data_IF_519964370611
#
_entry.id   IF_519964370611
#
_cell.length_a   1.000
_cell.length_b   1.000
_cell.length_c   1.000
_cell.angle_alpha   90.00
_cell.angle_beta   90.00
_cell.angle_gamma   90.00
#
_symmetry.space_group_name_H-M   'P 1'
#
loop_
_entity.id
_entity.type
_entity.pdbx_description
1 polymer ?
#
# COMPACT_ATOMS: atom_id res chain seq x y z
N UNK A 1 -13.37 -2.06 5.52
CA UNK A 1 -12.46 -3.04 6.04
C UNK A 1 -13.34 -3.04 7.82
N UNK A 2 -13.38 -4.58 7.56
CA UNK A 2 -13.87 -4.87 9.28
C UNK A 2 -12.93 -4.17 10.46
N UNK A 3 -13.52 -4.01 11.69
CA UNK A 3 -12.65 -3.84 12.87
C UNK A 3 -11.50 -4.83 13.27
N UNK A 4 -10.55 -3.90 13.02
CA UNK A 4 -9.23 -4.59 13.55
C UNK A 4 -9.23 -5.28 14.26
N UNK A 5 -9.91 -4.90 15.76
CA UNK A 5 -10.40 -5.71 17.01
C UNK A 5 -11.49 -6.85 17.19
N UNK A 6 -12.20 -6.71 16.16
CA UNK A 6 -13.38 -7.85 15.69
C UNK A 6 -12.67 -9.13 15.31
N UNK A 7 -11.46 -8.98 14.10
CA UNK A 7 -10.90 -10.28 13.40
C UNK A 7 -9.97 -10.58 14.45
N UNK A 8 -9.35 -9.38 15.23
CA UNK A 8 -8.01 -9.94 16.14
C UNK A 8 -9.12 -11.23 17.30
N UNK A 9 -10.17 -11.04 18.20
CA UNK A 9 -10.87 -11.31 18.48
C UNK A 9 -11.78 -13.10 17.91
N UNK A 10 -12.09 -12.76 16.37
CA UNK A 10 -12.56 -14.28 16.27
C UNK A 10 -11.52 -15.03 15.76
N UNK A 11 -10.36 -14.39 15.88
CA UNK A 11 -8.70 -15.32 15.49
C UNK A 11 -8.53 -16.17 17.31
N UNK A 12 -8.36 -15.12 18.14
CA UNK A 12 -8.26 -15.68 19.37
C UNK A 12 -8.88 -16.60 19.99
N UNK A 13 -10.55 -16.68 19.60
CA UNK A 13 -11.75 -17.16 19.83
C UNK A 13 -11.40 -18.60 19.09
N UNK A 14 -11.09 -18.61 17.96
CA UNK A 14 -11.09 -19.79 17.34
C UNK A 14 -9.78 -20.83 17.23
N UNK A 15 -9.04 -19.92 17.90
CA UNK A 15 -7.64 -20.84 18.74
C UNK A 15 -8.04 -21.77 19.62
N UNK A 16 -8.91 -21.02 20.43
CA UNK A 16 -9.66 -21.44 21.69
C UNK A 16 -8.39 -20.67 23.21
N UNK A 17 -7.67 -18.97 22.69
CA UNK A 17 -7.17 -18.74 23.48
C UNK A 17 -7.71 -17.63 24.24
N UNK A 18 -7.94 -17.77 25.56
CA UNK A 18 -8.78 -16.77 26.53
C UNK A 18 -7.87 -16.06 26.48
N UNK A 19 -8.88 -14.60 26.92
CA UNK A 19 -8.24 -12.94 26.75
C UNK A 19 -6.95 -12.93 28.09
N UNK A 20 -7.09 -13.72 28.93
CA UNK A 20 -5.75 -13.89 30.10
C UNK A 20 -4.54 -14.51 29.37
N UNK A 21 -4.58 -15.90 28.43
CA UNK A 21 -3.45 -16.12 27.95
C UNK A 21 -3.01 -14.83 26.45
N UNK A 22 -3.80 -14.27 25.68
CA UNK A 22 -3.78 -13.55 25.21
C UNK A 22 -3.04 -11.98 25.34
N UNK A 23 -2.87 -11.57 26.65
CA UNK A 23 -2.68 -10.21 27.56
C UNK A 23 -1.57 -10.83 28.20
N UNK A 24 -1.22 -12.24 28.29
CA UNK A 24 0.04 -12.57 29.11
C UNK A 24 0.59 -11.79 30.25
N UNK A 25 -0.54 -11.36 31.08
CA UNK A 25 -0.59 -10.43 32.03
C UNK A 25 0.58 -9.04 31.52
N UNK A 26 0.75 -8.63 30.60
CA UNK A 26 1.49 -7.54 30.01
C UNK A 26 0.41 -6.12 30.31
N UNK A 27 -0.85 -7.00 29.63
CA UNK A 27 -2.40 -5.82 30.09
C UNK A 27 -3.24 -6.35 30.37
N UNK A 28 -4.47 -5.71 30.75
CA UNK A 28 -5.46 -6.10 31.80
C UNK A 28 -6.22 -6.90 30.30
N UNK A 29 -7.11 -8.08 30.97
CA UNK A 29 -7.78 -8.83 29.76
C UNK A 29 -9.06 -7.45 29.37
N UNK A 30 -9.40 -6.96 30.49
CA UNK A 30 -10.48 -6.31 30.00
C UNK A 30 -10.35 -5.00 29.03
N UNK A 31 -8.97 -4.64 29.19
CA UNK A 31 -8.35 -3.68 27.89
C UNK A 31 -8.46 -4.30 26.31
N UNK A 32 -8.07 -5.39 26.34
CA UNK A 32 -8.15 -6.35 25.20
C UNK A 32 -9.58 -6.06 24.66
N UNK A 33 -10.19 -7.21 25.83
CA UNK A 33 -11.96 -7.06 25.63
C UNK A 33 -12.71 -5.68 24.90
N UNK A 34 -12.28 -4.74 25.54
CA UNK A 34 -12.64 -3.34 25.16
C UNK A 34 -12.01 -3.28 23.25
N UNK A 35 -11.00 -3.16 23.41
CA UNK A 35 -10.28 -3.29 21.92
C UNK A 35 -10.77 -4.23 21.37
N UNK A 36 -11.49 -5.56 21.56
CA UNK A 36 -12.07 -6.55 20.55
C UNK A 36 -13.26 -5.99 20.43
N UNK A 37 -14.20 -5.61 21.27
CA UNK A 37 -15.41 -4.98 21.08
C UNK A 37 -15.56 -3.06 20.38
N UNK A 38 -14.69 -3.14 20.14
CA UNK A 38 -14.42 -1.69 19.69
C UNK A 38 -14.93 -0.33 20.63
N UNK A 39 -14.85 -0.95 21.83
CA UNK A 39 -14.93 0.34 23.22
C UNK A 39 -13.74 1.10 23.62
N UNK A 40 -12.51 0.79 22.78
CA UNK A 40 -11.34 0.83 22.98
C UNK A 40 -10.29 1.10 22.49
N UNK A 41 -9.42 1.97 21.96
CA UNK A 41 -7.92 1.63 21.23
C UNK A 41 -7.27 1.00 21.97
N UNK A 42 -6.11 0.29 21.09
CA UNK A 42 -5.01 -1.11 22.04
C UNK A 42 -3.94 -0.41 21.32
N UNK A 43 -2.72 -0.18 22.01
CA UNK A 43 -1.21 0.53 21.70
C UNK A 43 -0.83 -0.30 20.60
N UNK A 44 -0.21 -0.05 19.64
CA UNK A 44 0.40 -0.65 18.56
C UNK A 44 1.56 -2.10 19.73
N UNK A 45 2.36 -1.50 20.41
CA UNK A 45 3.03 -2.50 21.01
C UNK A 45 2.21 -3.76 21.72
N UNK A 46 1.27 -3.25 22.58
CA UNK A 46 0.05 -4.37 23.00
C UNK A 46 -0.52 -5.22 21.83
N UNK A 47 -0.92 -4.08 20.96
CA UNK A 47 -1.34 -5.54 19.57
C UNK A 47 -0.51 -6.07 19.24
N UNK A 48 0.59 -5.95 19.05
CA UNK A 48 1.98 -6.80 18.59
C UNK A 48 2.06 -7.79 19.31
N UNK A 49 2.47 -7.61 20.82
CA UNK A 49 2.49 -8.72 21.82
C UNK A 49 1.43 -9.63 22.07
N UNK A 50 -0.01 -9.13 21.91
CA UNK A 50 -1.15 -9.81 21.72
C UNK A 50 -1.18 -10.42 20.78
N UNK A 51 -0.89 -10.45 19.59
CA UNK A 51 -0.63 -11.12 18.23
C UNK A 51 0.19 -12.07 18.42
N UNK A 52 1.57 -12.26 19.02
CA UNK A 52 2.34 -13.38 19.03
C UNK A 52 1.93 -14.58 20.08
N UNK A 53 1.17 -13.65 21.29
CA UNK A 53 0.47 -15.10 22.12
C UNK A 53 -0.64 -15.48 21.46
N UNK A 54 -1.01 -14.93 20.59
CA UNK A 54 -1.72 -15.87 19.64
C UNK A 54 -1.77 -16.86 18.60
N UNK A 55 -0.07 -16.63 18.15
CA UNK A 55 0.43 -17.30 17.32
C UNK A 55 -0.02 -16.23 15.77
N UNK A 56 -0.66 -14.94 15.72
CA UNK A 56 -1.27 -14.41 14.42
C UNK A 56 -0.31 -13.23 14.33
N UNK A 57 -0.02 -12.80 12.47
CA UNK A 57 0.72 -11.69 12.41
C UNK A 57 -0.47 -10.70 12.11
N UNK A 58 0.48 -9.30 12.16
CA UNK A 58 -0.04 -8.24 11.08
C UNK A 58 -0.64 -8.38 9.66
N UNK A 59 0.12 -9.45 8.96
CA UNK A 59 -0.17 -9.62 7.44
C UNK A 59 -1.97 -10.62 7.97
N UNK A 60 -1.87 -11.61 8.55
CA UNK A 60 -3.31 -12.26 8.76
C UNK A 60 -4.54 -11.40 9.23
N UNK A 61 -3.95 -10.41 10.26
CA UNK A 61 -5.22 -9.27 10.58
C UNK A 61 -5.80 -8.85 9.25
N UNK A 62 -4.75 -8.12 8.86
CA UNK A 62 -5.11 -7.24 7.63
C UNK A 62 -6.02 -8.18 6.45
N UNK A 63 -5.28 -8.96 6.11
CA UNK A 63 -5.82 -9.98 5.15
C UNK A 63 -7.31 -10.47 5.13
N UNK A 64 -7.66 -10.71 6.45
CA UNK A 64 -9.11 -11.19 7.18
C UNK A 64 -9.86 -9.40 7.12
N UNK A 65 -9.37 -8.85 8.00
CA UNK A 65 -10.08 -7.34 8.01
C UNK A 65 -10.63 -6.28 6.54
N UNK A 66 -9.80 -7.46 5.02
CA UNK A 66 -9.98 -6.91 4.04
C UNK A 66 -10.66 -7.62 3.36
N UNK A 67 -11.12 -9.28 3.96
CA UNK A 67 -12.21 -9.74 3.05
C UNK A 67 -11.64 -10.46 2.27
N UNK A 68 -9.95 -11.03 2.90
CA UNK A 68 -9.88 -12.08 2.03
C UNK A 68 -9.19 -11.71 1.19
N UNK A 69 -8.21 -10.56 1.21
CA UNK A 69 -7.19 -9.73 0.13
C UNK A 69 -5.80 -9.40 0.54
N UNK A 70 -5.12 -9.95 -0.24
CA UNK A 70 -3.77 -10.25 0.79
C UNK A 70 -2.91 -8.41 0.58
N UNK A 71 -3.55 -7.92 -0.74
CA UNK A 71 -2.99 -6.70 -0.88
C UNK A 71 -3.23 -5.53 -0.92
N UNK A 72 -2.71 -4.83 -0.28
CA UNK A 72 -3.21 -3.21 0.24
C UNK A 72 -2.69 -2.06 -1.29
N UNK A 73 -2.10 -2.89 -2.22
CA UNK A 73 -1.59 -2.20 -3.53
C UNK A 73 -2.79 -1.72 -4.34
N UNK A 74 -3.05 -0.24 -3.23
CA UNK A 74 -3.85 0.64 -4.18
C UNK A 74 -5.39 0.24 -4.09
N UNK A 75 -6.53 0.66 -3.61
CA UNK A 75 -8.25 0.99 -4.04
C UNK A 75 -7.56 1.05 -5.51
N UNK A 76 -6.86 1.99 -6.37
CA UNK A 76 -6.94 2.41 -7.45
C UNK A 76 -6.11 1.09 -8.10
N UNK A 77 -5.36 0.55 -8.00
CA UNK A 77 -5.09 -0.89 -8.72
C UNK A 77 -6.08 -1.99 -9.11
N UNK A 78 -6.93 -1.99 -8.27
CA UNK A 78 -8.14 -3.08 -7.93
C UNK A 78 -9.30 -2.07 -8.71
N UNK A 79 -9.14 -1.01 -9.19
CA UNK A 79 -10.36 0.30 -10.03
C UNK A 79 -9.66 0.07 -11.18
N UNK A 80 -8.46 -0.21 -10.98
CA UNK A 80 -7.74 -0.27 -12.94
C UNK A 80 -7.88 -1.67 -13.21
N UNK A 81 -7.65 -2.82 -12.50
CA UNK A 81 -7.89 -4.00 -12.54
C UNK A 81 -9.49 -4.36 -12.53
N UNK A 82 -10.52 -3.71 -11.99
CA UNK A 82 -11.69 -3.93 -12.47
C UNK A 82 -12.12 -3.43 -14.03
N UNK A 83 -11.70 -2.58 -14.17
CA UNK A 83 -12.14 -1.73 -15.44
C UNK A 83 -11.31 -1.93 -16.54
N UNK A 84 -9.87 -2.99 -16.22
CA UNK A 84 -9.48 -3.13 -17.24
C UNK A 84 -9.64 -4.13 -18.73
N UNK A 85 -9.71 -3.59 -19.73
CA UNK A 85 -10.34 -4.28 -20.78
C UNK A 85 -9.22 -4.06 -22.09
N UNK A 86 -7.92 -4.96 -22.12
CA UNK A 86 -7.18 -5.11 -23.30
C UNK A 86 -7.43 -4.88 -24.32
N UNK A 87 -8.41 -4.54 -25.02
CA UNK A 87 -9.03 -4.19 -26.19
C UNK A 87 -9.98 -3.07 -26.65
N UNK A 88 -9.89 -2.78 -25.26
CA UNK A 88 -11.12 -1.04 -25.23
C UNK A 88 -10.08 -0.35 -24.32
N UNK A 89 -9.47 0.93 -24.37
CA UNK A 89 -8.95 1.64 -23.61
C UNK A 89 -10.31 3.13 -22.79
N UNK A 90 -10.75 2.87 -22.99
CA UNK A 90 -12.00 3.97 -22.56
C UNK A 90 -12.49 4.15 -21.04
N UNK A 91 -12.88 2.47 -21.20
CA UNK A 91 -12.33 2.70 -19.35
C UNK A 91 -11.45 3.09 -18.33
N UNK A 92 -10.26 3.06 -19.02
CA UNK A 92 -9.04 3.31 -17.90
C UNK A 92 -8.77 5.20 -18.65
N UNK A 93 -9.53 5.59 -19.47
CA UNK A 93 -9.51 6.69 -19.76
C UNK A 93 -10.69 7.19 -18.87
N UNK A 94 -11.71 6.74 -18.41
CA UNK A 94 -12.27 7.48 -17.67
C UNK A 94 -12.41 7.65 -16.11
N UNK A 95 -11.26 6.54 -16.02
CA UNK A 95 -10.63 6.25 -14.89
C UNK A 95 -9.73 7.54 -14.49
N UNK A 96 -8.95 7.72 -15.62
CA UNK A 96 -7.98 8.63 -14.98
C UNK A 96 -8.76 10.30 -15.56
N UNK A 97 -9.92 10.16 -16.17
CA UNK A 97 -10.13 11.67 -15.54
C UNK A 97 -11.08 11.75 -14.16
N UNK A 98 -11.53 10.73 -14.06
CA UNK A 98 -12.47 11.08 -12.60
C UNK A 98 -11.17 11.49 -11.84
N UNK A 99 -10.27 9.99 -11.54
CA UNK A 99 -8.92 10.18 -10.59
C UNK A 99 -8.12 11.36 -10.98
N UNK A 100 -8.55 12.23 -11.87
CA UNK A 100 -7.31 13.83 -12.11
C UNK A 100 -8.06 14.93 -11.62
N UNK A 101 -9.42 14.76 -12.03
CA UNK A 101 -10.31 15.62 -11.19
C UNK A 101 -10.52 15.92 -10.20
N UNK A 102 -10.41 14.87 -9.20
CA UNK A 102 -10.07 15.08 -7.54
C UNK A 102 -8.97 15.97 -7.19
N UNK A 103 -7.66 16.17 -8.25
CA UNK A 103 -6.95 17.30 -7.46
C UNK A 103 -7.01 18.72 -7.30
N UNK A 104 -7.99 18.93 -8.05
CA UNK A 104 -8.91 19.95 -7.64
C UNK A 104 -9.69 20.17 -6.61
N UNK A 105 -10.31 19.70 -6.08
CA UNK A 105 -11.31 19.49 -4.78
C UNK A 105 -9.98 18.84 -3.56
N UNK A 106 -9.13 18.66 -3.40
CA UNK A 106 -8.36 17.60 -2.46
C UNK A 106 -7.35 18.44 -1.71
N UNK A 107 -6.93 18.28 -0.12
CA UNK A 107 -5.70 18.70 0.22
C UNK A 107 -4.54 18.20 -0.42
N UNK A 108 -4.49 16.84 -0.75
CA UNK A 108 -3.33 16.07 -1.35
C UNK A 108 -3.48 15.78 -2.82
N UNK A 109 -3.59 17.69 -3.18
CA UNK A 109 -3.04 17.52 -5.12
C UNK A 109 -2.05 16.11 -5.72
N UNK A 110 -1.07 16.42 -5.12
CA UNK A 110 0.33 15.51 -5.39
C UNK A 110 -0.39 14.27 -5.77
N UNK A 111 -1.01 13.32 -4.70
CA UNK A 111 -1.67 12.24 -4.58
C UNK A 111 -2.04 11.62 -5.77
N UNK A 112 -3.34 12.22 -6.03
CA UNK A 112 -4.18 12.06 -7.14
C UNK A 112 -3.49 12.72 -8.67
N UNK A 113 -2.28 12.95 -8.78
CA UNK A 113 -2.05 13.16 -9.94
C UNK A 113 -0.78 12.13 -10.00
N UNK A 114 -0.45 11.84 -8.87
CA UNK A 114 0.78 10.69 -9.39
C UNK A 114 -0.38 9.22 -8.89
N UNK A 115 -1.31 9.27 -8.90
CA UNK A 115 -2.55 7.98 -8.88
C UNK A 115 -2.87 8.53 -10.84
N UNK A 116 -3.11 9.31 -11.13
CA UNK A 116 -3.34 9.16 -12.44
C UNK A 116 -1.84 9.08 -13.49
N UNK A 117 -1.08 9.43 -13.06
CA UNK A 117 0.36 8.71 -13.76
C UNK A 117 0.33 6.98 -13.80
N UNK A 118 -0.25 6.30 -12.57
CA UNK A 118 -0.28 5.08 -12.40
C UNK A 118 -1.33 4.61 -13.65
N UNK A 119 -2.00 5.12 -13.68
CA UNK A 119 -3.38 4.88 -14.66
C UNK A 119 -3.15 5.00 -15.99
N UNK A 120 -2.38 6.13 -16.32
CA UNK A 120 -1.88 6.53 -17.80
C UNK A 120 -0.67 5.53 -18.25
N UNK A 121 0.05 4.92 -17.03
CA UNK A 121 1.11 3.86 -16.94
C UNK A 121 0.36 2.27 -17.89
N UNK A 122 -1.03 2.18 -17.57
CA UNK A 122 -1.29 0.83 -18.04
C UNK A 122 -1.99 1.33 -19.39
N UNK A 123 -2.67 2.94 -19.41
CA UNK A 123 -2.72 3.05 -21.22
C UNK A 123 -1.79 3.01 -21.66
N UNK A 124 -0.36 3.46 -21.54
CA UNK A 124 0.60 3.53 -22.39
C UNK A 124 1.18 2.13 -23.06
N UNK A 125 0.76 1.04 -22.31
CA UNK A 125 0.92 -0.24 -22.62
C UNK A 125 0.17 -0.65 -23.52
N UNK A 126 -1.01 0.11 -23.61
CA UNK A 126 -2.28 -0.29 -24.75
C UNK A 126 -1.79 0.43 -25.96
N UNK A 127 -1.51 2.03 -25.56
CA UNK A 127 -1.52 2.85 -26.78
C UNK A 127 0.02 3.78 -26.28
N UNK A 128 0.96 3.40 -27.70
CA UNK A 128 2.14 4.19 -27.43
C UNK A 128 1.76 5.69 -27.46
N UNK A 129 1.44 6.07 -27.57
CA UNK A 129 0.75 7.34 -28.11
C UNK A 129 0.61 8.32 -27.23
N UNK A 130 0.17 7.88 -25.76
CA UNK A 130 -0.37 8.28 -24.69
C UNK A 130 1.06 8.56 -24.16
N UNK A 131 0.92 9.85 -23.70
CA UNK A 131 2.25 10.60 -23.28
C UNK A 131 1.76 11.40 -21.17
N UNK A 132 2.91 11.85 -21.02
CA UNK A 132 2.96 12.42 -19.58
C UNK A 132 2.52 13.87 -20.38
N UNK A 133 1.71 15.05 -19.31
CA UNK A 133 1.87 16.43 -19.91
C UNK A 133 2.58 16.82 -18.79
N UNK A 134 3.59 18.31 -18.80
CA UNK A 134 4.12 18.89 -18.58
C UNK A 134 4.51 18.97 -16.85
N UNK A 135 2.86 18.88 -16.73
CA UNK A 135 3.08 18.89 -14.92
C UNK A 135 2.77 17.71 -14.60
N UNK A 136 2.50 16.42 -15.20
CA UNK A 136 2.37 15.30 -14.32
C UNK A 136 3.56 15.08 -14.25
N UNK A 137 4.83 14.96 -15.79
CA UNK A 137 6.22 14.60 -15.36
C UNK A 137 6.70 15.22 -14.78
N UNK A 138 6.40 17.06 -14.49
CA UNK A 138 6.79 17.67 -13.31
C UNK A 138 6.78 17.08 -11.69
N UNK A 139 5.37 16.36 -11.29
CA UNK A 139 4.96 16.24 -9.90
C UNK A 139 5.49 14.71 -10.15
N UNK A 140 5.95 13.98 -10.83
CA UNK A 140 6.71 12.77 -10.59
C UNK A 140 8.02 12.84 -10.69
N UNK A 141 7.93 13.57 -10.88
CA UNK A 141 9.84 13.95 -10.70
C UNK A 141 10.31 14.73 -9.72
N UNK A 142 9.26 15.60 -9.41
CA UNK A 142 9.69 16.46 -7.75
C UNK A 142 9.53 15.42 -6.30
N UNK A 143 8.18 14.50 -6.81
CA UNK A 143 8.23 13.07 -6.08
C UNK A 143 9.39 12.68 -5.60
N UNK A 144 9.53 11.88 -6.59
CA UNK A 144 10.63 11.09 -7.02
C UNK A 144 12.05 10.94 -6.38
N UNK A 145 12.78 12.51 -6.81
CA UNK A 145 13.97 12.74 -6.49
C UNK A 145 13.72 13.53 -4.95
N UNK A 146 12.81 13.87 -4.55
CA UNK A 146 12.79 14.60 -2.95
C UNK A 146 12.32 13.89 -2.07
N UNK A 147 11.67 12.16 -2.20
CA UNK A 147 11.62 11.38 -1.46
C UNK A 147 13.23 10.69 -1.21
N UNK A 148 13.71 10.81 0.04
CA UNK A 148 15.05 10.41 1.20
C UNK A 148 15.09 8.51 0.58
N UNK A 149 14.08 8.22 1.11
CA UNK A 149 13.62 6.23 1.12
C UNK A 149 12.99 6.41 0.37
N UNK A 150 13.34 5.11 -0.74
CA UNK A 150 12.06 4.62 -1.48
C UNK A 150 11.72 3.32 -0.85
N UNK A 151 10.76 3.16 -0.35
CA UNK A 151 9.87 2.15 -0.07
C UNK A 151 9.46 1.69 -1.38
N UNK A 152 8.12 0.64 -1.05
CA UNK A 152 7.56 -0.48 -2.14
C UNK A 152 7.27 0.29 -3.41
N UNK A 153 5.99 1.46 -2.24
CA UNK A 153 5.32 2.53 -3.09
C UNK A 153 5.97 3.39 -4.59
N UNK A 154 7.23 4.30 -4.21
CA UNK A 154 8.17 4.23 -4.86
C UNK A 154 8.60 3.69 -5.99
N UNK A 155 9.10 2.62 -5.58
CA UNK A 155 9.69 1.47 -6.48
C UNK A 155 8.84 1.05 -7.19
N UNK A 156 7.64 0.91 -7.15
CA UNK A 156 6.12 0.26 -7.70
C UNK A 156 5.78 1.75 -8.89
N UNK A 157 5.95 3.02 -8.46
CA UNK A 157 5.89 4.36 -8.77
C UNK A 157 6.41 4.13 -10.04
N UNK A 158 7.93 3.89 -9.95
CA UNK A 158 9.20 3.86 -11.15
C UNK A 158 9.20 3.59 -11.82
N UNK A 159 9.01 1.89 -11.47
CA UNK A 159 8.58 0.62 -12.15
C UNK A 159 7.05 1.09 -13.64
N UNK A 160 6.39 1.46 -13.25
CA UNK A 160 5.34 1.57 -13.71
C UNK A 160 5.34 2.86 -14.44
N UNK A 161 5.94 4.18 -14.31
CA UNK A 161 6.27 5.33 -15.30
C UNK A 161 7.39 5.22 -15.60
N UNK A 162 8.23 4.22 -15.65
CA UNK A 162 8.97 3.95 -16.32
C UNK A 162 9.24 4.15 -18.21
N UNK A 163 7.90 3.80 -18.65
CA UNK A 163 7.60 4.20 -20.03
C UNK A 163 7.53 5.29 -20.67
N UNK A 164 7.82 6.69 -19.92
CA UNK A 164 7.87 7.76 -19.76
C UNK A 164 8.93 7.99 -20.09
N UNK A 165 10.04 7.80 -19.14
CA UNK A 165 11.07 7.88 -19.57
C UNK A 165 12.54 8.29 -20.55
N UNK A 166 12.91 8.93 -20.87
CA UNK A 166 13.94 8.72 -21.74
C UNK A 166 15.08 7.81 -21.02
N UNK A 167 15.69 7.62 -22.13
CA UNK A 167 16.79 6.56 -21.70
C UNK A 167 17.76 7.50 -20.58
N UNK A 168 17.85 8.72 -20.76
CA UNK A 168 18.87 9.72 -19.98
C UNK A 168 18.17 9.72 -18.61
N UNK A 169 16.94 10.01 -18.90
CA UNK A 169 16.34 10.33 -17.67
C UNK A 169 16.39 8.97 -16.64
N UNK A 170 15.91 7.79 -17.12
CA UNK A 170 15.75 6.35 -16.51
C UNK A 170 16.79 6.12 -16.01
N UNK A 171 17.97 6.25 -16.84
CA UNK A 171 19.89 6.10 -16.05
C UNK A 171 19.60 6.79 -14.59
N UNK A 172 19.68 8.22 -15.06
CA UNK A 172 19.18 8.56 -13.74
C UNK A 172 18.33 8.54 -12.20
N UNK A 173 17.45 7.68 -12.36
CA UNK A 173 16.23 7.42 -11.42
C UNK A 173 16.87 6.19 -11.16
N UNK A 174 17.47 5.17 -11.93
CA UNK A 174 18.28 3.72 -11.32
C UNK A 174 19.24 4.10 -10.44
N UNK A 175 20.23 5.28 -10.68
CA UNK A 175 21.30 5.61 -9.84
C UNK A 175 20.64 5.86 -8.60
N UNK A 176 19.51 6.83 -8.54
CA UNK A 176 19.14 7.29 -7.33
C UNK A 176 18.07 6.23 -6.87
N UNK A 177 17.48 5.53 -7.14
CA UNK A 177 17.10 4.34 -6.56
C UNK A 177 17.67 3.67 -6.08
N UNK A 178 18.94 2.73 -6.16
CA UNK A 178 19.99 2.16 -5.80
C UNK A 178 20.20 2.72 -4.45
N UNK A 179 21.08 3.91 -4.72
CA UNK A 179 21.24 4.82 -3.43
C UNK A 179 20.44 4.73 -2.17
N UNK A 180 18.69 5.03 -2.80
CA UNK A 180 17.44 5.21 -1.83
C UNK A 180 17.14 4.23 -1.29
N UNK A 181 17.41 3.09 -1.75
CA UNK A 181 16.59 1.87 -1.43
C UNK A 181 17.82 1.02 -0.82
N UNK A 182 19.22 1.54 -0.15
CA UNK A 182 19.75 0.39 0.88
C UNK A 182 19.35 0.69 1.71
N UNK A 183 18.47 1.41 2.20
CA UNK A 183 17.82 1.00 3.14
C UNK A 183 16.95 -0.39 3.34
N UNK A 184 15.80 -0.28 2.52
CA UNK A 184 15.42 -1.56 2.66
C UNK A 184 16.30 -2.89 2.33
N UNK A 185 17.08 -2.98 1.56
CA UNK A 185 18.37 -4.27 1.17
C UNK A 185 19.02 -4.88 2.60
N UNK A 186 19.32 -3.30 3.80
CA UNK A 186 19.61 -3.80 4.73
C UNK A 186 18.45 -4.65 6.00
N UNK A 187 17.51 -3.70 5.71
CA UNK A 187 16.52 -4.81 6.34
C UNK A 187 15.67 -6.13 6.17
N UNK A 188 15.95 -5.93 4.68
CA UNK A 188 15.69 -7.73 3.87
C UNK A 188 16.93 -8.61 4.55
N UNK A 189 17.85 -8.80 5.13
CA UNK A 189 19.08 -9.45 5.60
C UNK A 189 18.54 -10.03 7.28
N UNK A 190 17.52 -9.15 7.54
CA UNK A 190 17.12 -9.52 8.93
C UNK A 190 15.94 -10.76 8.65
N UNK A 191 15.27 -10.69 7.65
CA UNK A 191 13.61 -11.66 7.43
C UNK A 191 13.84 -12.35 6.49
N UNK A 192 15.32 -13.18 6.44
CA UNK A 192 15.27 -14.58 5.94
C UNK A 192 14.19 -15.49 6.50
N UNK A 193 13.51 -15.79 5.75
CA UNK A 193 12.76 -17.27 6.14
C UNK A 193 13.71 -18.17 6.42
N UNK A 194 13.53 -18.80 7.44
CA UNK A 194 14.04 -20.49 7.77
C UNK A 194 12.76 -21.01 7.04
N UNK A 195 13.66 -21.52 5.94
CA UNK A 195 12.95 -22.70 5.33
C UNK A 195 12.72 -23.75 5.73
#
# INVERSE_FOLDING_TARGET
>A
MEQIGKVFRQLRESRNISLRQATGGQFSPSMLSRFETGQSELSVEKFLFALENISASVEEILFLARGFQYDTDSELRKEITDVLDLKNIAPLEDLYRKEYQKHAHSQNKQKHILNAIIIKSYMKSMDETVELTAEEGKVLHDYLFSTEIWGIYELNLFSVSSPFLSVSLFTRYVREMVRKSDFLMEIGTFFTPCY
#
